data_IF_064789270452
#
_entry.id   IF_064789270452
#
_cell.length_a   1.000
_cell.length_b   1.000
_cell.length_c   1.000
_cell.angle_alpha   90.00
_cell.angle_beta   90.00
_cell.angle_gamma   90.00
#
_symmetry.space_group_name_H-M   'P 1'
#
loop_
_entity.id
_entity.type
_entity.pdbx_description
1 polymer ?
#
# COMPACT_ATOMS: atom_id res chain seq x y z
N UNK A 1 -26.73 52.26 -17.74
CA UNK A 1 -26.89 51.17 -16.64
C UNK A 1 -25.72 50.04 -16.74
N UNK A 2 -24.86 50.88 -15.66
CA UNK A 2 -23.73 50.24 -15.47
C UNK A 2 -23.76 48.61 -15.05
N UNK A 3 -22.74 48.00 -15.83
CA UNK A 3 -22.97 46.09 -15.67
C UNK A 3 -22.47 45.75 -14.05
N UNK A 4 -23.13 44.83 -13.37
CA UNK A 4 -22.29 44.34 -11.96
C UNK A 4 -21.75 44.29 -12.23
N UNK A 5 -20.86 44.32 -11.30
CA UNK A 5 -19.27 43.87 -10.83
C UNK A 5 -18.71 42.54 -10.68
N UNK A 6 -17.61 42.41 -11.03
CA UNK A 6 -17.09 40.62 -11.03
C UNK A 6 -17.37 40.37 -9.53
N UNK A 7 -17.28 40.83 -8.39
CA UNK A 7 -17.36 41.16 -7.00
C UNK A 7 -18.90 40.21 -6.66
N UNK A 8 -19.61 41.24 -7.23
CA UNK A 8 -21.23 40.63 -7.39
C UNK A 8 -21.87 39.48 -7.63
N UNK A 9 -20.85 38.95 -8.74
CA UNK A 9 -20.74 37.76 -9.88
C UNK A 9 -20.44 36.54 -8.29
N UNK A 10 -19.36 36.93 -8.08
CA UNK A 10 -18.90 35.82 -6.82
C UNK A 10 -19.20 35.45 -5.68
N UNK A 11 -19.32 36.88 -4.99
CA UNK A 11 -20.61 36.08 -4.10
C UNK A 11 -22.21 35.46 -4.44
N UNK A 12 -22.86 35.62 -5.56
CA UNK A 12 -24.30 34.88 -6.03
C UNK A 12 -23.41 33.25 -6.14
N UNK A 13 -22.13 32.87 -6.55
CA UNK A 13 -21.92 31.72 -6.47
C UNK A 13 -21.31 31.05 -5.16
N UNK A 14 -21.90 31.65 -4.03
CA UNK A 14 -20.96 31.32 -2.56
C UNK A 14 -22.86 31.36 -1.66
N UNK A 15 -23.73 31.25 -2.56
CA UNK A 15 -24.94 31.11 -1.29
C UNK A 15 -25.51 29.79 -1.79
N UNK A 16 -24.91 28.76 -2.78
CA UNK A 16 -25.55 27.35 -3.14
C UNK A 16 -24.89 26.67 -2.51
N UNK A 17 -25.10 26.59 -0.99
CA UNK A 17 -24.56 25.26 0.13
C UNK A 17 -25.53 24.29 -0.42
N UNK A 18 -24.81 23.46 -1.50
CA UNK A 18 -24.80 22.28 -1.87
C UNK A 18 -24.23 21.74 -0.66
N UNK A 19 -25.87 20.85 0.04
CA UNK A 19 -25.72 19.94 1.58
C UNK A 19 -24.60 18.97 0.87
N UNK A 20 -23.28 19.28 1.44
CA UNK A 20 -22.64 17.85 1.56
C UNK A 20 -22.73 17.07 1.78
N UNK A 21 -23.55 16.19 0.32
CA UNK A 21 -24.11 14.64 0.90
C UNK A 21 -23.23 13.93 0.86
N UNK A 22 -23.12 13.94 2.35
CA UNK A 22 -21.68 12.62 2.98
C UNK A 22 -21.63 11.20 1.84
N UNK A 23 -20.34 11.34 1.50
CA UNK A 23 -20.45 9.98 0.73
C UNK A 23 -20.63 8.84 1.45
N UNK A 24 -21.80 7.96 0.79
CA UNK A 24 -22.55 6.87 1.77
C UNK A 24 -21.68 5.94 1.98
N UNK A 25 -20.96 5.28 3.09
CA UNK A 25 -19.70 4.96 3.60
C UNK A 25 -20.46 3.64 3.32
N UNK A 26 -19.73 3.15 2.19
CA UNK A 26 -20.37 1.53 2.36
C UNK A 26 -19.80 0.54 3.05
N UNK A 27 -20.72 -0.32 3.54
CA UNK A 27 -20.51 -1.31 4.64
C UNK A 27 -19.59 -2.49 4.37
N UNK A 28 -18.59 -2.86 4.80
CA UNK A 28 -17.65 -4.01 4.29
C UNK A 28 -18.19 -5.11 3.82
N UNK A 29 -19.91 -5.41 3.65
CA UNK A 29 -20.08 -6.47 2.88
C UNK A 29 -20.43 -6.30 1.44
N UNK A 30 -20.99 -4.54 1.70
CA UNK A 30 -20.49 -3.77 0.10
C UNK A 30 -19.75 -3.42 -1.04
N UNK A 31 -18.31 -3.85 -0.33
CA UNK A 31 -16.90 -3.47 -0.85
C UNK A 31 -16.89 -4.41 -1.73
N UNK A 32 -16.40 -4.11 -3.07
CA UNK A 32 -15.84 -5.14 -3.71
C UNK A 32 -14.88 -5.77 -3.70
N UNK A 33 -15.13 -7.47 -4.03
CA UNK A 33 -14.47 -8.38 -3.31
C UNK A 33 -12.94 -8.25 -4.55
N UNK A 34 -11.96 -8.34 -4.16
CA UNK A 34 -10.48 -9.00 -4.71
C UNK A 34 -9.70 -9.73 -4.37
N UNK A 35 -9.29 -10.58 -5.17
CA UNK A 35 -8.19 -11.80 -4.91
C UNK A 35 -7.28 -11.51 -4.25
N UNK A 36 -6.32 -10.65 -3.94
CA UNK A 36 -5.45 -10.13 -3.13
C UNK A 36 -6.17 -9.81 -1.33
N UNK A 37 -7.48 -9.60 -1.70
CA UNK A 37 -7.97 -8.97 -0.28
C UNK A 37 -8.79 -9.69 0.58
N UNK A 38 -8.74 -10.06 1.55
CA UNK A 38 -9.66 -10.68 2.43
C UNK A 38 -9.87 -9.40 3.47
N UNK A 39 -11.07 -9.49 4.47
CA UNK A 39 -11.75 -8.22 5.40
C UNK A 39 -12.60 -9.54 6.59
N UNK A 40 -12.22 -9.33 7.58
CA UNK A 40 -13.28 -9.87 8.89
C UNK A 40 -12.84 -9.21 10.15
N UNK A 41 -13.61 -8.88 11.10
CA UNK A 41 -13.79 -8.58 12.66
C UNK A 41 -12.49 -7.35 12.52
N UNK A 42 -12.26 -6.14 12.04
CA UNK A 42 -11.51 -5.29 11.03
C UNK A 42 -10.31 -5.40 11.47
N UNK A 43 -9.85 -6.48 10.96
CA UNK A 43 -8.59 -7.23 10.36
C UNK A 43 -8.79 -7.01 8.96
N UNK A 44 -7.83 -6.40 8.14
CA UNK A 44 -7.65 -6.32 6.70
C UNK A 44 -6.47 -7.49 6.19
N UNK A 45 -6.60 -8.27 5.84
CA UNK A 45 -5.73 -9.52 5.12
C UNK A 45 -5.33 -8.86 3.72
N UNK A 46 -3.81 -8.83 3.36
CA UNK A 46 -3.60 -8.83 2.19
C UNK A 46 -2.69 -9.97 1.70
N UNK A 47 -2.84 -10.72 0.59
CA UNK A 47 -2.23 -11.93 0.07
C UNK A 47 -2.21 -11.83 -1.46
N UNK A 48 -0.97 -10.85 -1.39
CA UNK A 48 -0.10 -10.70 -2.43
C UNK A 48 0.74 -12.05 -3.23
N UNK A 49 -0.29 -12.43 -4.18
CA UNK A 49 0.90 -13.51 -4.87
C UNK A 49 1.46 -13.03 -6.39
N UNK A 50 2.64 -12.87 -6.26
CA UNK A 50 3.81 -11.72 -7.60
C UNK A 50 4.01 -13.27 -8.54
N UNK A 51 3.83 -14.27 -8.41
CA UNK A 51 4.35 -15.72 -8.53
C UNK A 51 3.89 -16.37 -9.76
N UNK A 52 2.56 -15.89 -10.23
CA UNK A 52 2.09 -16.17 -11.06
C UNK A 52 2.81 -15.84 -12.43
N UNK A 53 2.53 -16.64 -13.61
CA UNK A 53 3.52 -16.56 -14.85
C UNK A 53 3.41 -15.31 -15.53
N UNK A 54 1.69 -14.78 -15.57
CA UNK A 54 1.23 -13.49 -15.97
C UNK A 54 1.71 -12.35 -15.21
N UNK A 55 1.94 -11.36 -15.66
CA UNK A 55 2.34 -10.03 -14.64
C UNK A 55 1.09 -9.13 -14.43
N UNK A 56 0.67 -9.01 -13.20
CA UNK A 56 -0.84 -8.17 -12.75
C UNK A 56 -1.21 -6.88 -13.80
N UNK A 57 -2.43 -6.83 -14.35
CA UNK A 57 -2.61 -6.08 -14.82
C UNK A 57 -3.03 -4.63 -14.39
N UNK A 58 -2.11 -3.31 -15.19
CA UNK A 58 -2.41 -2.21 -14.34
C UNK A 58 -3.97 -2.43 -14.14
N UNK A 59 -5.20 -2.46 -14.36
CA UNK A 59 -6.47 -2.23 -13.98
C UNK A 59 -6.78 -3.14 -12.46
N UNK A 60 -6.03 -4.45 -12.92
CA UNK A 60 -6.23 -5.36 -11.58
C UNK A 60 -5.39 -4.95 -10.71
N UNK A 61 -4.19 -4.14 -10.43
CA UNK A 61 -3.63 -3.10 -9.38
C UNK A 61 -4.71 -1.98 -9.13
N UNK A 62 -4.88 -1.29 -10.02
CA UNK A 62 -5.72 -0.10 -9.62
C UNK A 62 -7.03 -0.76 -8.88
N UNK A 63 -7.65 -1.64 -9.33
CA UNK A 63 -8.74 -1.82 -8.63
C UNK A 63 -8.60 -2.52 -7.06
N UNK A 64 -7.44 -3.23 -7.10
CA UNK A 64 -6.83 -4.04 -5.68
C UNK A 64 -6.52 -2.79 -4.40
N UNK A 65 -5.62 -1.70 -5.53
CA UNK A 65 -5.73 -0.21 -4.20
C UNK A 65 -7.08 0.47 -3.79
N UNK A 66 -7.63 0.76 -5.06
CA UNK A 66 -9.20 0.96 -4.97
C UNK A 66 -10.09 0.68 -3.86
N UNK A 67 -10.06 -1.14 -3.90
CA UNK A 67 -10.68 -1.72 -3.06
C UNK A 67 -9.87 -1.74 -1.42
N UNK A 68 -8.54 -1.44 -1.23
CA UNK A 68 -7.82 -1.65 0.27
C UNK A 68 -8.18 -0.31 0.47
N UNK A 69 -8.53 1.00 0.02
CA UNK A 69 -8.56 2.36 0.67
C UNK A 69 -10.04 1.96 0.61
N UNK A 70 -10.84 1.57 0.26
CA UNK A 70 -12.38 1.56 1.05
C UNK A 70 -12.47 0.81 2.37
N UNK A 71 -11.05 -0.07 2.44
CA UNK A 71 -11.48 -0.82 3.64
C UNK A 71 -10.82 0.20 4.90
N UNK A 72 -10.55 1.56 4.66
CA UNK A 72 -9.67 2.50 5.76
C UNK A 72 -10.26 2.48 6.77
N UNK A 73 -11.63 3.19 7.10
CA UNK A 73 -12.49 3.22 8.08
C UNK A 73 -12.68 2.45 9.00
N UNK A 74 -12.56 0.92 8.58
CA UNK A 74 -12.86 -0.30 9.30
C UNK A 74 -12.02 -0.91 10.17
N UNK A 75 -10.44 -0.85 9.49
CA UNK A 75 -9.34 -1.58 9.63
C UNK A 75 -8.49 -1.20 10.63
N UNK A 76 -8.31 -1.68 12.20
CA UNK A 76 -7.62 -1.95 12.97
C UNK A 76 -6.41 -2.58 12.91
N UNK A 77 -6.30 -3.84 12.48
CA UNK A 77 -5.03 -4.39 11.82
C UNK A 77 -5.31 -5.03 10.35
N UNK A 78 -3.70 -4.77 10.31
CA UNK A 78 -3.57 -5.04 8.71
C UNK A 78 -2.27 -6.23 8.53
N UNK A 79 -2.64 -6.95 7.69
CA UNK A 79 -1.79 -8.34 7.86
C UNK A 79 -1.12 -8.25 5.94
N UNK A 80 -0.09 -7.52 6.00
CA UNK A 80 0.21 -8.27 4.41
C UNK A 80 1.20 -8.87 4.40
N UNK A 81 0.89 -9.91 3.20
CA UNK A 81 1.42 -11.33 3.11
C UNK A 81 1.60 -11.03 1.64
N UNK A 82 3.04 -10.92 1.77
CA UNK A 82 3.53 -10.76 -0.08
C UNK A 82 4.64 -11.97 -0.67
N UNK A 83 4.25 -13.02 -1.65
CA UNK A 83 5.26 -13.95 -2.09
C UNK A 83 5.98 -13.31 -3.40
N UNK A 84 6.87 -12.94 -3.40
CA UNK A 84 7.72 -13.04 -4.51
C UNK A 84 7.89 -13.85 -5.89
N UNK A 85 8.10 -13.57 -6.93
CA UNK A 85 8.30 -14.64 -7.95
C UNK A 85 9.87 -14.95 -7.96
N UNK A 86 9.80 -16.06 -8.34
CA UNK A 86 11.06 -16.69 -9.40
C UNK A 86 11.80 -15.63 -10.34
N UNK A 87 12.18 -14.94 -10.43
CA UNK A 87 12.67 -14.07 -11.08
C UNK A 87 14.20 -14.58 -11.12
N UNK A 88 14.80 -15.04 -12.21
CA UNK A 88 16.41 -15.38 -12.26
C UNK A 88 17.03 -13.76 -12.68
N UNK A 89 17.56 -13.77 -13.92
CA UNK A 89 18.24 -12.48 -14.31
C UNK A 89 17.40 -11.39 -14.26
N UNK A 90 15.95 -11.60 -14.45
CA UNK A 90 15.34 -10.42 -15.02
C UNK A 90 14.77 -9.44 -14.03
N UNK A 91 15.97 -8.30 -14.05
CA UNK A 91 15.93 -7.06 -13.25
C UNK A 91 14.19 -6.34 -13.42
N UNK A 92 14.05 -6.12 -14.51
CA UNK A 92 12.46 -5.44 -15.48
C UNK A 92 10.68 -6.02 -14.88
N UNK A 93 10.82 -7.52 -15.13
CA UNK A 93 9.93 -7.57 -14.94
C UNK A 93 10.08 -8.31 -12.87
N UNK A 94 10.73 -7.88 -11.92
CA UNK A 94 10.71 -8.13 -10.94
C UNK A 94 11.02 -7.20 -9.92
N UNK A 95 10.77 -5.82 -10.88
CA UNK A 95 9.97 -4.41 -10.21
C UNK A 95 8.60 -4.07 -10.24
N UNK A 96 8.14 -4.53 -8.95
CA UNK A 96 6.81 -3.88 -8.56
C UNK A 96 6.94 -3.21 -7.48
N UNK A 97 7.60 -1.93 -7.91
CA UNK A 97 8.16 -1.11 -6.49
C UNK A 97 6.38 0.11 -6.43
N UNK A 98 5.77 0.38 -8.13
CA UNK A 98 4.56 0.53 -7.66
C UNK A 98 3.41 0.36 -7.02
N UNK A 99 3.60 -1.17 -6.77
CA UNK A 99 2.49 -1.73 -6.18
C UNK A 99 2.28 -1.80 -4.71
N UNK A 100 4.00 -1.54 -4.77
CA UNK A 100 3.86 -1.46 -2.96
C UNK A 100 3.97 0.33 -2.67
N UNK A 101 4.85 1.29 -3.28
CA UNK A 101 4.22 2.54 -3.35
C UNK A 101 3.35 2.95 -2.91
N UNK A 102 2.40 2.72 -3.72
CA UNK A 102 1.27 3.31 -3.77
C UNK A 102 -0.02 2.75 -2.32
N UNK A 103 0.31 1.03 -2.43
CA UNK A 103 -0.22 0.37 -1.12
C UNK A 103 0.26 1.38 0.55
N UNK A 104 1.68 1.64 0.58
CA UNK A 104 2.28 2.12 1.64
C UNK A 104 1.25 3.74 1.66
N UNK A 105 1.41 4.31 0.67
CA UNK A 105 0.66 5.52 0.55
C UNK A 105 -1.08 5.45 1.32
N UNK A 106 -1.51 4.53 0.59
CA UNK A 106 -2.94 4.12 1.24
C UNK A 106 -3.25 3.71 2.69
N UNK A 107 -2.05 2.83 2.90
CA UNK A 107 -2.01 2.81 4.53
C UNK A 107 -1.49 3.01 5.58
N UNK A 108 -0.86 4.52 5.11
CA UNK A 108 -0.60 5.46 5.88
C UNK A 108 -1.81 6.25 6.10
N UNK A 109 -2.77 6.21 5.24
CA UNK A 109 -4.33 7.23 5.00
C UNK A 109 -5.34 6.39 6.35
N UNK A 110 -4.76 5.40 7.27
CA UNK A 110 -5.68 4.44 7.53
C UNK A 110 -6.18 4.94 8.83
N UNK A 111 -7.29 5.80 9.32
CA UNK A 111 -7.27 6.74 10.72
C UNK A 111 -7.21 6.08 11.78
N UNK A 112 -7.92 4.62 11.72
CA UNK A 112 -7.64 3.58 13.22
C UNK A 112 -6.87 2.46 13.51
N UNK A 113 -5.64 2.56 12.22
CA UNK A 113 -4.45 1.15 12.56
C UNK A 113 -3.95 1.21 13.64
N UNK A 114 -4.53 0.30 14.18
CA UNK A 114 -3.27 -0.20 15.41
C UNK A 114 -2.23 -1.27 15.56
N UNK A 115 -2.00 -2.24 14.45
CA UNK A 115 -0.87 -2.79 13.99
C UNK A 115 -0.79 -3.33 12.75
N UNK A 116 0.32 -3.10 11.72
CA UNK A 116 0.58 -3.28 10.76
C UNK A 116 1.45 -4.50 10.75
N UNK A 117 1.25 -6.39 10.22
CA UNK A 117 2.61 -6.65 9.64
C UNK A 117 3.05 -6.99 8.36
N UNK A 118 3.94 -7.23 7.90
CA UNK A 118 4.01 -7.47 7.04
C UNK A 118 5.23 -8.58 6.63
N UNK A 119 4.51 -9.35 6.10
CA UNK A 119 5.40 -10.65 5.75
C UNK A 119 6.10 -10.69 4.07
N UNK A 120 7.38 -10.67 4.13
CA UNK A 120 7.73 -11.08 2.55
C UNK A 120 8.34 -12.21 2.35
N UNK A 121 8.16 -12.97 1.60
CA UNK A 121 8.68 -14.55 0.97
C UNK A 121 9.32 -14.36 -0.27
N UNK A 122 10.44 -14.36 -0.12
CA UNK A 122 11.25 -14.55 -1.22
C UNK A 122 11.66 -16.14 -1.63
N UNK A 123 11.53 -16.66 -2.87
CA UNK A 123 12.41 -17.76 -2.96
C UNK A 123 13.93 -17.85 -2.78
N UNK A 124 14.44 -16.82 -3.15
CA UNK A 124 16.04 -16.79 -2.68
C UNK A 124 16.59 -15.46 -2.11
N UNK A 125 17.32 -15.57 -2.02
CA UNK A 125 18.04 -13.83 -1.70
C UNK A 125 18.22 -13.29 -2.95
N UNK A 126 17.69 -12.30 -3.69
CA UNK A 126 18.04 -11.01 -4.46
C UNK A 126 17.86 -10.09 -4.47
N UNK A 127 18.93 -9.53 -4.26
CA UNK A 127 18.77 -7.85 -3.90
C UNK A 127 18.15 -6.75 -4.80
N UNK A 128 17.52 -7.22 -6.27
CA UNK A 128 17.31 -6.38 -6.83
C UNK A 128 14.99 -6.41 -6.18
N UNK A 129 14.65 -8.00 -5.45
CA UNK A 129 13.64 -8.36 -5.12
C UNK A 129 13.49 -7.18 -3.83
N UNK A 130 14.31 -6.65 -3.17
CA UNK A 130 14.15 -6.00 -1.59
C UNK A 130 13.82 -4.77 -1.96
N UNK A 131 14.12 -4.15 -3.26
CA UNK A 131 13.84 -3.25 -3.57
C UNK A 131 12.36 -2.59 -3.67
N UNK A 132 11.28 -4.03 -3.42
CA UNK A 132 10.09 -3.75 -3.34
C UNK A 132 9.64 -4.49 -1.95
N UNK A 133 10.45 -4.70 -0.87
CA UNK A 133 10.09 -4.32 0.32
C UNK A 133 10.48 -3.03 0.98
N UNK A 134 11.93 -2.46 0.50
CA UNK A 134 11.93 -1.17 1.46
C UNK A 134 11.10 -0.05 1.65
N UNK A 135 10.17 0.23 0.31
CA UNK A 135 8.57 0.94 0.41
C UNK A 135 8.11 0.77 1.79
N UNK A 136 7.55 -0.28 2.37
CA UNK A 136 7.67 -0.05 3.99
C UNK A 136 7.86 0.02 5.17
N UNK A 137 9.20 0.91 4.47
CA UNK A 137 9.62 1.67 5.65
C UNK A 137 9.00 2.98 5.08
N UNK A 138 8.57 3.57 4.65
CA UNK A 138 7.67 4.78 4.41
C UNK A 138 6.29 4.94 5.90
N UNK A 139 6.09 3.92 5.94
CA UNK A 139 5.28 3.43 6.63
C UNK A 139 5.25 4.78 8.06
N UNK A 140 4.32 5.36 8.55
CA UNK A 140 4.47 6.57 8.97
C UNK A 140 3.71 6.13 10.43
N UNK A 141 3.08 5.42 11.01
CA UNK A 141 2.68 4.79 12.29
C UNK A 141 4.10 3.84 12.93
N UNK A 142 3.90 3.99 14.20
CA UNK A 142 4.97 3.61 15.00
C UNK A 142 4.77 1.95 15.14
N UNK A 143 3.79 1.60 14.85
CA UNK A 143 3.23 0.19 15.73
C UNK A 143 3.40 -0.64 14.09
N UNK A 144 4.45 -1.20 13.52
CA UNK A 144 4.88 -1.92 12.46
C UNK A 144 5.66 -2.93 12.70
N UNK A 145 5.25 -4.04 11.95
CA UNK A 145 6.55 -4.67 11.89
C UNK A 145 7.13 -5.23 10.22
N UNK A 146 8.35 -5.77 10.30
CA UNK A 146 8.50 -6.44 8.62
C UNK A 146 9.35 -7.84 9.17
N UNK A 147 8.98 -8.63 8.35
CA UNK A 147 9.28 -9.97 8.11
C UNK A 147 9.49 -10.48 7.29
N UNK A 148 10.49 -11.45 7.08
CA UNK A 148 11.48 -12.20 6.02
C UNK A 148 11.76 -13.69 6.01
N UNK A 149 11.18 -13.90 4.78
CA UNK A 149 11.17 -16.17 4.42
C UNK A 149 12.24 -15.39 3.47
N UNK A 150 13.33 -16.28 3.35
CA UNK A 150 14.09 -16.59 2.33
C UNK A 150 14.21 -18.25 2.18
N UNK A 151 13.87 -18.83 1.11
CA UNK A 151 13.97 -20.03 0.16
C UNK A 151 13.43 -20.61 1.51
N UNK A 152 14.29 -21.62 2.11
CA UNK A 152 14.22 -22.84 3.33
C UNK A 152 13.87 -22.14 4.82
N UNK A 153 14.45 -20.99 4.78
CA UNK A 153 14.61 -20.26 5.72
C UNK A 153 13.11 -20.33 6.75
N UNK A 154 13.22 -20.15 8.14
CA UNK A 154 12.31 -19.84 8.92
C UNK A 154 11.58 -18.28 8.56
N UNK A 155 10.56 -17.63 8.97
CA UNK A 155 10.02 -16.64 9.05
C UNK A 155 10.73 -16.29 10.07
N UNK A 156 11.47 -15.33 9.85
CA UNK A 156 12.17 -14.16 10.78
C UNK A 156 11.38 -12.54 11.15
N UNK A 157 11.49 -12.02 11.93
CA UNK A 157 11.27 -10.83 12.02
C UNK A 157 12.53 -9.87 11.78
N UNK A 158 12.52 -8.82 10.78
CA UNK A 158 13.88 -7.88 10.55
C UNK A 158 13.89 -7.09 12.04
N UNK A 159 14.71 -7.36 12.76
CA UNK A 159 15.42 -6.18 13.73
C UNK A 159 16.22 -5.01 13.59
N UNK A 160 15.94 -3.86 13.46
CA UNK A 160 16.72 -2.76 13.56
C UNK A 160 18.41 -2.95 13.40
N UNK A 161 19.03 -2.72 12.55
CA UNK A 161 20.43 -2.66 12.78
C UNK A 161 21.13 -4.03 12.40
N UNK A 162 19.55 -5.49 11.99
CA UNK A 162 20.58 -6.67 11.42
C UNK A 162 20.70 -5.89 9.87
N UNK A 163 22.11 -7.20 9.43
CA UNK A 163 21.81 -7.22 7.98
C UNK A 163 21.13 -6.78 6.54
N UNK A 164 20.08 -7.67 7.06
CA UNK A 164 18.68 -7.22 6.07
C UNK A 164 18.39 -6.17 6.31
N UNK A 165 18.20 -5.40 7.40
CA UNK A 165 17.59 -3.94 8.16
C UNK A 165 18.55 -3.04 7.17
N UNK A 166 20.04 -2.82 7.05
CA UNK A 166 21.00 -2.49 6.33
C UNK A 166 20.94 -2.10 5.07
N UNK A 167 20.41 -3.40 4.36
CA UNK A 167 20.63 -3.31 2.94
C UNK A 167 18.89 -2.75 2.65
N UNK A 168 18.01 -2.97 3.34
CA UNK A 168 16.76 -2.42 2.78
C UNK A 168 16.64 -0.78 3.33
N UNK A 169 17.30 -0.23 4.02
CA UNK A 169 17.35 0.74 4.56
C UNK A 169 18.77 1.57 3.54
N UNK A 170 19.53 1.04 3.11
CA UNK A 170 19.86 1.26 1.92
C UNK A 170 19.80 1.51 0.72
N UNK A 171 18.43 0.74 0.85
CA UNK A 171 17.58 1.21 -0.49
C UNK A 171 17.06 1.71 -0.50
N UNK A 172 16.32 2.02 0.69
CA UNK A 172 14.90 2.82 1.25
C UNK A 172 15.92 4.99 0.68
N UNK A 173 17.28 4.20 1.55
CA UNK A 173 17.65 6.09 1.01
C UNK A 173 18.05 6.67 -0.40
N UNK A 174 18.54 5.41 -1.07
CA UNK A 174 19.10 5.17 -2.44
C UNK A 174 17.96 5.62 -3.65
N UNK A 175 16.54 4.88 -3.37
CA UNK A 175 15.41 5.16 -4.65
C UNK A 175 14.11 5.88 -4.30
N UNK A 176 14.73 6.31 -2.71
CA UNK A 176 13.10 7.08 -2.04
C UNK A 176 12.92 8.59 -1.32
N UNK A 177 14.62 8.07 -0.49
CA UNK A 177 14.75 9.46 0.57
C UNK A 177 15.68 10.39 -0.20
N UNK A 178 16.39 9.69 -0.99
CA UNK A 178 17.52 10.91 -2.44
C UNK A 178 16.72 11.27 -2.78
N UNK A 179 15.18 10.97 -3.53
CA UNK A 179 14.78 11.54 -4.84
C UNK A 179 13.72 12.76 -4.86
N UNK A 180 14.31 13.63 -3.56
CA UNK A 180 14.09 15.12 -3.49
C UNK A 180 14.70 16.09 -3.90
#
# INVERSE_FOLDING_TARGET
MAPPSFRTLLLAHNNDEVAASEPATLTPEQIPRHRWVSFGGETLALSIDLTEAQRPLPTDISNFHDIVALHAVYTKTCLVSVTLPTYGHDVTRSNHSRIFCHLVTILNGFPRIARLEVVIRMPFENFTQLTNACHFYRLDFKAWKLFCKVGTWDVEQIHVGSQMDRRLNGWFKVNIAGSA
#
